data_IF_086480002682
#
_entry.id   IF_086480002682
#
_cell.length_a   1.000
_cell.length_b   1.000
_cell.length_c   1.000
_cell.angle_alpha   90.00
_cell.angle_beta   90.00
_cell.angle_gamma   90.00
#
_symmetry.space_group_name_H-M   'P 1'
#
loop_
_entity.id
_entity.type
_entity.pdbx_description
1 polymer ?
#
# COMPACT_ATOMS: atom_id res chain seq x y z
N UNK A 1 -2.85 -63.13 -23.29
CA UNK A 1 -2.46 -61.51 -23.55
C UNK A 1 -4.18 -60.95 -22.93
N UNK A 2 -4.12 -60.37 -21.56
CA UNK A 2 -4.90 -60.00 -20.81
C UNK A 2 -5.93 -59.94 -21.42
N UNK A 3 -7.32 -60.59 -20.41
CA UNK A 3 -8.66 -60.51 -20.52
C UNK A 3 -9.07 -58.87 -20.70
N UNK A 4 -10.53 -58.70 -21.28
CA UNK A 4 -11.55 -57.48 -21.23
C UNK A 4 -12.21 -57.64 -19.98
N UNK A 5 -12.89 -56.80 -19.68
CA UNK A 5 -14.50 -56.05 -19.48
C UNK A 5 -14.96 -57.03 -18.58
N UNK A 6 -15.97 -56.86 -17.12
CA UNK A 6 -17.17 -56.45 -17.16
C UNK A 6 -18.03 -57.16 -15.92
N UNK A 7 -17.86 -56.58 -14.79
CA UNK A 7 -18.84 -56.75 -14.37
C UNK A 7 -18.73 -57.66 -12.91
N UNK A 8 -19.54 -57.98 -12.13
CA UNK A 8 -20.61 -57.10 -11.51
C UNK A 8 -20.26 -56.95 -10.02
N UNK A 9 -20.15 -55.83 -9.44
CA UNK A 9 -20.37 -55.31 -8.26
C UNK A 9 -21.57 -55.58 -7.31
N UNK A 10 -21.30 -56.39 -6.03
CA UNK A 10 -22.51 -56.66 -5.14
C UNK A 10 -23.39 -55.18 -4.62
N UNK A 11 -24.33 -55.43 -4.76
CA UNK A 11 -25.27 -54.35 -4.30
C UNK A 11 -25.65 -54.78 -2.75
N UNK A 12 -25.20 -54.20 -1.78
CA UNK A 12 -25.16 -54.57 -0.80
C UNK A 12 -26.00 -53.05 0.10
N UNK A 13 -27.44 -52.72 0.42
CA UNK A 13 -27.87 -51.42 0.96
C UNK A 13 -27.60 -51.58 2.58
N UNK A 14 -27.18 -50.68 3.28
CA UNK A 14 -28.32 -50.32 4.13
C UNK A 14 -27.32 -48.88 5.05
N UNK A 15 -27.60 -47.80 5.52
CA UNK A 15 -27.20 -47.04 6.51
C UNK A 15 -27.52 -45.48 6.45
N UNK A 16 -28.44 -45.24 6.68
CA UNK A 16 -29.49 -43.72 6.91
C UNK A 16 -28.35 -42.89 8.00
N UNK A 17 -28.25 -41.82 7.58
CA UNK A 17 -27.69 -40.31 8.37
C UNK A 17 -26.75 -40.57 9.33
N UNK A 18 -25.61 -39.69 9.54
CA UNK A 18 -25.12 -38.85 10.67
C UNK A 18 -24.59 -37.44 9.65
N UNK A 19 -25.02 -36.29 10.52
CA UNK A 19 -24.65 -35.17 10.12
C UNK A 19 -22.94 -35.18 9.86
N UNK A 20 -22.34 -34.75 8.47
CA UNK A 20 -21.37 -34.72 7.97
C UNK A 20 -21.02 -33.30 9.23
N UNK A 21 -20.15 -32.86 9.86
CA UNK A 21 -20.08 -31.71 10.13
C UNK A 21 -18.64 -30.72 9.11
N UNK A 22 -19.40 -29.91 9.29
CA UNK A 22 -18.40 -28.76 8.18
C UNK A 22 -17.16 -28.92 8.74
N UNK A 23 -16.03 -29.47 7.63
CA UNK A 23 -14.98 -29.86 7.95
C UNK A 23 -13.89 -28.31 7.82
N UNK A 24 -14.54 -27.11 8.94
CA UNK A 24 -13.50 -26.08 8.83
C UNK A 24 -12.05 -26.70 9.27
N UNK A 25 -11.57 -26.69 7.62
CA UNK A 25 -9.91 -26.71 7.57
C UNK A 25 -10.01 -25.17 8.21
N UNK A 26 -8.91 -25.29 8.98
CA UNK A 26 -8.43 -24.47 9.71
C UNK A 26 -7.74 -23.39 8.17
N UNK A 27 -8.72 -22.48 7.82
CA UNK A 27 -8.20 -21.74 6.72
C UNK A 27 -6.91 -20.85 7.73
N UNK A 28 -5.82 -21.32 6.58
CA UNK A 28 -4.43 -20.47 7.26
C UNK A 28 -4.74 -19.17 7.50
N UNK A 29 -4.25 -18.71 8.48
CA UNK A 29 -4.28 -17.14 9.04
C UNK A 29 -4.12 -16.72 8.10
N UNK A 30 -5.28 -15.88 7.22
CA UNK A 30 -5.46 -14.75 6.46
C UNK A 30 -4.59 -13.70 6.78
N UNK A 31 -3.73 -13.39 6.77
CA UNK A 31 -2.43 -12.84 6.83
C UNK A 31 -3.45 -11.51 5.94
N UNK A 32 -4.15 -11.01 6.58
CA UNK A 32 -4.98 -9.73 6.53
C UNK A 32 -3.75 -8.78 6.95
N UNK A 33 -3.91 -8.02 5.76
CA UNK A 33 -2.60 -6.95 6.11
C UNK A 33 -3.67 -6.03 7.19
N UNK A 34 -2.70 -5.18 7.76
CA UNK A 34 -3.64 -4.30 8.64
C UNK A 34 -3.91 -3.16 7.99
N UNK A 35 -5.26 -2.81 7.73
CA UNK A 35 -6.33 -2.01 7.09
C UNK A 35 -6.37 -0.62 7.85
N UNK A 36 -5.92 -0.62 8.94
CA UNK A 36 -5.46 0.42 9.82
C UNK A 36 -4.04 1.63 8.91
N UNK A 37 -4.28 2.91 9.11
CA UNK A 37 -3.10 3.66 8.96
C UNK A 37 -1.87 3.73 9.93
N UNK A 38 -0.59 3.66 9.39
CA UNK A 38 0.56 3.58 9.86
C UNK A 38 0.56 4.71 11.05
N UNK A 39 0.55 5.64 10.84
CA UNK A 39 0.25 6.94 11.05
C UNK A 39 -1.06 7.58 11.59
N UNK A 40 -1.24 7.83 12.63
CA UNK A 40 -2.34 9.15 12.90
C UNK A 40 -1.96 10.13 11.80
N UNK A 41 -3.35 10.79 11.07
CA UNK A 41 -3.60 12.39 10.46
C UNK A 41 -4.02 13.29 11.24
N UNK A 42 -3.73 14.38 11.48
CA UNK A 42 -4.42 15.65 12.33
C UNK A 42 -5.43 15.69 11.01
N UNK A 43 -6.77 16.61 11.35
CA UNK A 43 -7.64 16.95 10.18
C UNK A 43 -7.17 18.36 9.62
N UNK A 44 -6.20 19.22 10.09
CA UNK A 44 -4.92 20.08 9.39
C UNK A 44 -4.18 19.08 8.32
N UNK A 45 -3.93 18.63 8.51
CA UNK A 45 -3.00 17.57 7.84
C UNK A 45 -3.44 17.11 6.39
N UNK A 46 -4.54 16.33 7.05
CA UNK A 46 -5.64 15.23 5.89
C UNK A 46 -5.71 16.18 4.27
N UNK A 47 -6.12 17.42 4.18
CA UNK A 47 -6.56 18.60 3.10
C UNK A 47 -5.05 18.22 2.27
N UNK A 48 -3.90 18.66 2.68
CA UNK A 48 -2.46 19.04 1.90
C UNK A 48 -1.93 17.49 1.08
N UNK A 49 -2.31 16.12 2.69
CA UNK A 49 -1.55 15.10 2.54
C UNK A 49 -2.68 14.07 0.99
N UNK A 50 -3.92 14.65 1.20
CA UNK A 50 -4.85 14.51 -0.66
C UNK A 50 -4.10 15.21 -0.89
N UNK A 51 -4.04 16.10 -1.32
CA UNK A 51 -4.00 16.79 -2.24
C UNK A 51 -2.27 16.38 -3.29
N UNK A 52 -1.38 15.80 -2.04
CA UNK A 52 -0.18 15.37 -2.50
C UNK A 52 -0.31 14.33 -3.02
N UNK A 53 -0.68 13.04 -2.25
CA UNK A 53 -1.25 11.59 -3.24
C UNK A 53 -1.78 11.99 -4.43
N UNK A 54 -3.05 12.58 -4.67
CA UNK A 54 -3.46 13.01 -6.20
C UNK A 54 -2.39 13.57 -6.92
N UNK A 55 -1.58 14.33 -6.86
CA UNK A 55 -0.80 15.25 -7.50
C UNK A 55 0.73 13.75 -7.83
N UNK A 56 0.72 13.10 -6.91
CA UNK A 56 1.90 11.97 -7.49
C UNK A 56 1.02 10.67 -8.11
N UNK A 57 -0.14 10.48 -7.72
CA UNK A 57 -0.92 9.63 -8.78
C UNK A 57 -0.93 10.09 -10.33
N UNK A 58 -1.13 11.25 -10.27
CA UNK A 58 -1.18 11.72 -11.15
C UNK A 58 0.12 11.67 -12.46
N UNK A 59 1.15 11.67 -11.63
CA UNK A 59 2.76 11.75 -12.12
C UNK A 59 2.90 10.20 -12.13
N UNK A 60 2.73 9.20 -11.59
CA UNK A 60 2.86 7.99 -11.79
C UNK A 60 2.18 7.36 -12.91
N UNK A 61 0.75 7.72 -13.71
CA UNK A 61 0.25 7.53 -14.27
C UNK A 61 1.21 7.90 -15.59
N UNK A 62 1.95 8.85 -16.10
CA UNK A 62 2.26 9.71 -16.85
C UNK A 62 4.01 9.48 -17.16
N UNK A 63 4.25 8.33 -16.20
CA UNK A 63 5.82 8.46 -15.65
C UNK A 63 6.43 6.69 -16.01
N UNK A 64 6.98 6.27 -16.47
CA UNK A 64 7.76 5.25 -16.58
C UNK A 64 9.12 4.90 -15.81
N UNK A 65 10.30 5.78 -16.16
CA UNK A 65 11.03 5.63 -15.34
C UNK A 65 11.91 7.20 -15.19
N UNK A 66 13.28 7.19 -14.54
CA UNK A 66 13.49 8.72 -14.18
C UNK A 66 13.59 9.08 -12.67
N UNK A 67 14.06 10.14 -12.17
CA UNK A 67 13.99 10.33 -10.50
C UNK A 67 12.75 11.28 -10.62
N UNK A 68 12.08 11.99 -11.64
CA UNK A 68 10.78 12.33 -10.97
C UNK A 68 9.41 11.24 -10.63
N UNK A 69 9.84 9.57 -11.28
CA UNK A 69 8.88 9.02 -11.26
C UNK A 69 9.32 8.19 -9.68
N UNK A 70 10.93 7.95 -9.88
CA UNK A 70 11.23 7.20 -8.60
C UNK A 70 10.68 8.13 -7.06
N UNK A 71 10.94 9.49 -7.06
CA UNK A 71 10.10 10.36 -6.65
C UNK A 71 8.70 10.64 -6.25
N UNK A 72 7.71 10.36 -7.60
CA UNK A 72 5.98 10.22 -7.22
C UNK A 72 6.22 8.83 -6.50
N UNK A 73 6.28 7.98 -6.76
CA UNK A 73 6.69 6.48 -6.72
C UNK A 73 6.71 6.82 -4.94
N UNK A 74 7.60 7.19 -4.53
CA UNK A 74 8.00 7.26 -2.71
C UNK A 74 7.10 8.15 -2.37
N UNK A 75 7.27 9.05 -2.69
CA UNK A 75 6.34 10.11 -1.65
C UNK A 75 4.91 9.76 -1.95
N UNK A 76 4.31 9.18 -2.92
CA UNK A 76 3.19 8.48 -2.55
C UNK A 76 2.95 7.71 -1.12
N UNK A 77 4.17 6.62 -1.22
CA UNK A 77 4.35 5.58 -0.40
C UNK A 77 4.15 6.24 1.05
N UNK A 78 5.25 7.41 1.17
CA UNK A 78 4.99 7.93 2.31
C UNK A 78 4.12 9.18 2.64
N UNK A 79 3.27 8.88 1.81
CA UNK A 79 1.85 9.87 1.90
C UNK A 79 0.83 8.38 2.43
N UNK A 80 1.05 7.52 1.93
CA UNK A 80 0.11 6.30 2.54
C UNK A 80 0.01 5.97 3.79
N UNK A 81 0.95 5.94 4.23
CA UNK A 81 1.27 5.68 5.89
C UNK A 81 0.32 6.50 6.57
N UNK A 82 -0.24 7.23 5.70
CA UNK A 82 -1.10 8.13 6.97
C UNK A 82 -2.43 7.64 6.35
N UNK A 83 -2.64 7.41 5.17
CA UNK A 83 -4.28 6.35 4.65
C UNK A 83 -4.68 5.01 5.08
N UNK A 84 -3.45 4.38 4.89
CA UNK A 84 -3.75 2.67 5.08
C UNK A 84 -2.26 1.87 5.08
N UNK A 85 -1.89 1.15 6.02
CA UNK A 85 -0.31 0.39 5.79
C UNK A 85 -0.09 -0.23 4.54
N UNK A 86 -1.85 -1.21 4.28
CA UNK A 86 -1.78 -1.99 3.22
C UNK A 86 -1.42 -1.43 1.40
N UNK A 87 -2.09 0.31 1.47
CA UNK A 87 -1.48 0.58 0.39
C UNK A 87 -0.52 1.03 0.33
N UNK A 88 -0.04 1.55 1.59
CA UNK A 88 1.74 2.18 1.56
C UNK A 88 2.69 0.72 1.43
N UNK A 89 2.41 -0.42 1.71
CA UNK A 89 2.66 -1.70 1.60
C UNK A 89 2.74 -1.96 -0.13
N UNK A 90 2.03 -1.53 -1.07
CA UNK A 90 1.77 -2.01 -2.15
C UNK A 90 2.34 -1.10 -2.90
N UNK A 91 2.77 0.06 -2.66
CA UNK A 91 3.16 1.03 -3.56
C UNK A 91 4.93 1.12 -3.23
N UNK A 92 5.45 0.62 -1.73
CA UNK A 92 6.36 0.30 -2.02
C UNK A 92 7.40 -0.70 -2.44
N UNK A 93 6.43 -2.00 -2.87
CA UNK A 93 6.50 -3.12 -3.36
C UNK A 93 6.13 -2.57 -4.69
N UNK A 94 5.35 -1.95 -5.13
CA UNK A 94 5.64 -1.08 -6.79
C UNK A 94 7.00 -0.42 -7.03
N UNK A 95 6.94 0.30 -6.31
CA UNK A 95 8.67 1.00 -6.18
C UNK A 95 9.50 0.10 -6.60
N UNK A 96 9.82 -0.72 -6.08
CA UNK A 96 11.05 -1.95 -6.21
C UNK A 96 10.68 -2.90 -7.55
N UNK A 97 9.45 -2.76 -8.02
CA UNK A 97 8.77 -3.85 -9.12
C UNK A 97 9.40 -2.75 -9.89
N UNK A 98 8.89 -1.25 -10.37
CA UNK A 98 8.63 -0.31 -11.24
C UNK A 98 10.06 0.49 -11.66
N UNK A 99 10.52 0.70 -10.47
CA UNK A 99 12.09 1.19 -10.55
C UNK A 99 12.65 0.52 -9.66
N UNK A 100 13.76 -0.53 -10.45
CA UNK A 100 14.78 -1.22 -9.63
C UNK A 100 15.89 -0.73 -9.57
N UNK A 101 17.07 -0.69 -8.41
CA UNK A 101 17.90 0.42 -7.79
C UNK A 101 17.48 1.70 -7.89
N UNK A 102 15.87 2.32 -7.99
CA UNK A 102 16.06 3.14 -7.28
C UNK A 102 16.85 4.08 -6.26
N UNK A 103 17.09 4.91 -6.32
CA UNK A 103 17.55 5.67 -4.63
C UNK A 103 16.84 5.60 -3.33
N UNK A 104 15.99 5.35 -3.55
CA UNK A 104 14.96 4.93 -2.26
C UNK A 104 14.75 3.39 -2.12
N UNK A 105 15.66 2.89 -2.47
CA UNK A 105 15.58 0.99 -2.15
C UNK A 105 15.57 0.65 -0.61
N UNK A 106 16.74 1.11 -0.85
CA UNK A 106 16.87 1.06 1.20
C UNK A 106 15.85 1.39 1.68
N UNK A 107 15.48 2.88 1.56
CA UNK A 107 14.27 3.10 2.09
C UNK A 107 12.81 2.08 2.12
N UNK A 108 13.13 2.18 0.84
CA UNK A 108 11.51 1.01 0.99
C UNK A 108 11.68 -0.35 1.49
N UNK A 109 12.73 -0.78 1.44
CA UNK A 109 13.15 -2.25 2.33
C UNK A 109 12.88 -2.05 3.90
N UNK A 110 12.98 -0.61 4.55
CA UNK A 110 12.83 -0.41 5.96
C UNK A 110 11.95 -0.26 5.86
N UNK A 111 10.88 0.49 4.93
CA UNK A 111 9.65 1.01 5.62
C UNK A 111 8.60 -0.70 5.35
N UNK A 112 8.95 -1.35 4.31
CA UNK A 112 8.24 -2.98 4.18
C UNK A 112 8.77 -3.70 5.52
N UNK A 113 9.92 -3.91 5.97
CA UNK A 113 9.88 -4.27 7.74
C UNK A 113 9.35 -3.88 8.24
N UNK A 114 9.38 -2.60 8.81
CA UNK A 114 8.56 -1.67 9.31
C UNK A 114 6.88 -1.78 9.65
N UNK A 115 6.13 -1.86 8.01
CA UNK A 115 5.28 -1.90 7.48
C UNK A 115 4.74 -3.31 7.76
N UNK A 116 5.65 -4.55 8.24
CA UNK A 116 5.18 -5.75 8.20
C UNK A 116 5.19 -6.35 9.59
N UNK A 117 5.66 -5.96 10.16
CA UNK A 117 6.47 -6.02 11.58
C UNK A 117 5.40 -5.90 12.49
N UNK A 118 4.79 -7.14 13.02
CA UNK A 118 3.58 -7.70 14.04
C UNK A 118 4.52 -7.50 15.73
N UNK A 119 5.49 -6.84 16.11
CA UNK A 119 5.93 -6.83 17.08
C UNK A 119 5.17 -5.58 18.02
N UNK A 120 4.81 -5.37 19.29
CA UNK A 120 4.34 -4.48 19.70
C UNK A 120 5.52 -3.61 19.91
N UNK A 121 4.86 -2.30 19.49
CA UNK A 121 5.99 -1.19 19.70
C UNK A 121 6.32 -1.10 21.29
N UNK A 122 8.02 -0.59 21.57
CA UNK A 122 7.87 -0.10 23.02
C UNK A 122 8.07 1.00 23.07
N UNK A 123 7.91 1.79 24.09
CA UNK A 123 7.49 3.29 24.80
C UNK A 123 9.21 4.04 24.25
N UNK A 124 10.35 3.31 24.10
CA UNK A 124 11.61 3.90 23.00
C UNK A 124 10.96 3.77 21.36
N UNK A 125 10.13 2.78 21.07
CA UNK A 125 10.06 2.83 19.66
C UNK A 125 8.81 3.43 19.45
N UNK A 126 8.12 4.08 20.27
CA UNK A 126 6.38 5.54 20.23
C UNK A 126 7.53 6.59 19.98
N UNK A 127 8.28 6.96 20.91
CA UNK A 127 8.94 8.01 20.91
C UNK A 127 9.36 8.74 19.26
N UNK A 128 9.91 7.64 18.92
CA UNK A 128 11.02 7.14 17.76
C UNK A 128 9.79 7.36 16.42
N UNK A 129 8.89 6.83 16.56
CA UNK A 129 8.00 7.08 15.83
C UNK A 129 7.40 8.00 15.35
N UNK A 130 6.79 8.87 16.61
CA UNK A 130 6.60 10.13 17.09
C UNK A 130 7.42 10.86 16.34
N UNK A 131 8.88 10.91 16.46
CA UNK A 131 9.17 11.81 15.92
C UNK A 131 9.85 11.80 14.16
N UNK A 132 9.56 10.41 13.50
CA UNK A 132 9.95 10.09 12.33
C UNK A 132 8.36 10.29 11.99
N UNK A 133 7.10 10.58 12.39
CA UNK A 133 5.93 10.62 11.73
C UNK A 133 5.99 12.40 11.41
N UNK A 134 6.68 13.56 12.11
CA UNK A 134 6.72 14.44 12.32
C UNK A 134 7.37 14.94 11.39
N UNK A 135 8.81 15.02 11.18
CA UNK A 135 9.75 14.45 9.96
C UNK A 135 9.06 14.43 8.46
N UNK A 136 8.16 13.28 8.23
CA UNK A 136 8.05 13.31 7.12
C UNK A 136 6.90 13.90 6.92
N UNK A 137 6.08 14.18 7.69
CA UNK A 137 4.93 15.87 7.35
C UNK A 137 5.39 16.90 6.97
N UNK A 138 6.30 16.95 7.48
CA UNK A 138 7.33 18.28 7.55
C UNK A 138 7.37 18.69 6.17
N UNK A 139 8.67 17.49 6.03
CA UNK A 139 9.22 17.23 4.85
C UNK A 139 8.34 17.20 3.34
N UNK A 140 6.99 16.43 3.63
CA UNK A 140 6.11 16.03 2.86
C UNK A 140 5.42 17.45 2.12
N UNK A 141 5.19 18.49 3.12
CA UNK A 141 4.48 19.58 3.69
C UNK A 141 5.28 21.03 2.59
N UNK A 142 6.79 21.05 2.97
CA UNK A 142 7.69 21.48 2.26
C UNK A 142 7.76 21.26 1.25
N UNK A 143 7.79 20.47 0.70
CA UNK A 143 7.94 19.27 -0.74
C UNK A 143 6.85 20.42 -1.80
N UNK A 144 5.53 20.63 -0.91
CA UNK A 144 4.52 20.76 -1.54
C UNK A 144 3.97 22.16 -1.84
N UNK A 145 4.65 23.19 -0.99
CA UNK A 145 4.42 24.38 -1.38
C UNK A 145 4.85 25.11 -2.91
N UNK A 146 6.21 24.76 -3.37
CA UNK A 146 6.16 25.04 -4.51
C UNK A 146 5.12 24.42 -6.09
N UNK A 147 4.87 23.13 -5.22
CA UNK A 147 3.94 22.52 -6.45
C UNK A 147 2.73 23.31 -6.71
N UNK A 148 2.14 23.62 -4.99
CA UNK A 148 1.12 24.42 -4.99
C UNK A 148 0.80 25.89 -5.54
N UNK A 149 1.99 26.43 -5.57
CA UNK A 149 2.06 27.68 -6.14
C UNK A 149 2.45 27.68 -7.28
N UNK A 150 2.93 26.69 -8.26
CA UNK A 150 3.09 26.86 -9.69
C UNK A 150 1.88 26.35 -9.84
N UNK A 151 0.65 25.90 -9.58
CA UNK A 151 -0.55 25.50 -10.21
C UNK A 151 -1.26 26.29 -10.14
N UNK A 152 -0.89 27.29 -8.98
CA UNK A 152 -2.05 28.56 -9.07
C UNK A 152 -1.78 29.93 -9.86
N UNK A 153 -0.34 29.91 -10.42
CA UNK A 153 0.44 30.90 -11.52
C UNK A 153 0.39 30.33 -13.05
N UNK A 154 0.22 29.15 -12.93
CA UNK A 154 -0.47 28.70 -14.39
C UNK A 154 -1.46 28.64 -14.77
N UNK A 155 -2.45 28.57 -13.27
CA UNK A 155 -4.19 28.92 -13.65
C UNK A 155 -4.36 30.50 -14.09
N UNK A 156 -3.66 31.33 -13.49
CA UNK A 156 -3.52 32.64 -13.51
C UNK A 156 -3.08 33.36 -15.12
N UNK A 157 -2.20 32.69 -15.63
CA UNK A 157 -1.59 32.78 -16.89
C UNK A 157 -3.09 32.14 -17.88
N UNK A 158 -3.48 31.06 -17.63
CA UNK A 158 -4.41 30.58 -18.59
C UNK A 158 -6.02 31.77 -18.70
N UNK A 159 -6.34 32.35 -17.31
CA UNK A 159 -7.56 33.29 -17.30
C UNK A 159 -7.08 34.49 -18.09
N UNK A 160 -6.47 35.22 -18.15
CA UNK A 160 -5.22 36.02 -19.18
C UNK A 160 -5.07 35.85 -20.50
N UNK A 161 -4.86 34.70 -20.76
CA UNK A 161 -5.08 34.51 -22.46
C UNK A 161 -6.76 34.10 -22.90
N UNK A 162 -7.69 33.93 -22.37
CA UNK A 162 -8.66 34.19 -22.29
C UNK A 162 -9.80 35.56 -22.60
N UNK A 163 -8.80 36.59 -22.21
CA UNK A 163 -9.29 37.89 -22.65
C UNK A 163 -9.33 38.73 -23.85
#
# INVERSE_FOLDING_TARGET
MGKYTVFYLGLLVLGVNSMGGCTTIPSHPSTALPSSAFFIVDGAELKPLQAIAHAQEARMKNCHKGLACEDAYYVRGLVALFENRADAITIFQELRTVMPNSRYDASAIGWLNLLQDKAPVSSYNKALLGQLRQEIIQNLLERSEPMLGATKEQGRHVAELTR
#
